data_IF_031277595883
#
_entry.id   IF_031277595883
#
_cell.length_a   1.000
_cell.length_b   1.000
_cell.length_c   1.000
_cell.angle_alpha   90.00
_cell.angle_beta   90.00
_cell.angle_gamma   90.00
#
_symmetry.space_group_name_H-M   'P 1'
#
loop_
_entity.id
_entity.type
_entity.pdbx_description
1 polymer ?
#
# COMPACT_ATOMS: atom_id res chain seq x y z
N UNK A 1 35.94 -56.47 12.60
CA UNK A 1 35.75 -56.19 11.25
C UNK A 1 34.55 -55.54 10.47
N UNK A 2 34.62 -54.84 9.57
CA UNK A 2 33.75 -54.18 9.03
C UNK A 2 33.31 -53.13 9.19
N UNK A 3 34.03 -51.81 8.74
CA UNK A 3 33.18 -50.45 9.35
C UNK A 3 32.46 -50.02 8.36
N UNK A 4 31.86 -49.77 8.61
CA UNK A 4 30.29 -48.72 7.79
C UNK A 4 30.17 -47.66 7.69
N UNK A 5 30.68 -46.69 6.71
CA UNK A 5 30.11 -44.95 6.54
C UNK A 5 29.11 -44.56 5.82
N UNK A 6 28.25 -44.37 7.21
CA UNK A 6 27.18 -43.42 6.82
C UNK A 6 26.88 -42.47 5.88
N UNK A 7 27.34 -42.01 5.13
CA UNK A 7 27.17 -40.87 4.60
C UNK A 7 25.95 -40.08 4.31
N UNK A 8 25.40 -39.49 5.12
CA UNK A 8 24.28 -38.45 5.28
C UNK A 8 24.92 -36.99 4.27
N UNK A 9 24.26 -37.31 2.96
CA UNK A 9 23.77 -36.03 1.80
C UNK A 9 22.85 -35.19 2.33
N UNK A 10 23.41 -34.01 2.75
CA UNK A 10 22.57 -32.83 3.20
C UNK A 10 22.57 -32.23 1.42
N UNK A 11 21.31 -32.70 1.35
CA UNK A 11 20.49 -31.83 0.18
C UNK A 11 20.84 -30.08 0.21
N UNK A 12 21.51 -29.48 0.37
CA UNK A 12 21.18 -27.82 0.19
C UNK A 12 19.90 -27.63 -0.94
N UNK A 13 18.79 -27.32 -0.32
CA UNK A 13 17.96 -26.27 -1.36
C UNK A 13 18.07 -25.10 -1.45
N UNK A 14 18.81 -25.13 -2.35
CA UNK A 14 19.42 -23.82 -3.47
C UNK A 14 18.08 -23.00 -3.50
N UNK A 15 16.74 -22.16 -3.21
CA UNK A 15 15.70 -21.47 -3.70
C UNK A 15 16.97 -20.17 -4.14
N UNK A 16 16.57 -20.45 -5.65
CA UNK A 16 17.08 -19.48 -6.47
C UNK A 16 15.97 -18.61 -5.84
N UNK A 17 15.89 -17.45 -5.54
CA UNK A 17 14.94 -16.46 -5.34
C UNK A 17 15.19 -15.41 -6.72
N UNK A 18 14.99 -16.03 -7.79
CA UNK A 18 14.52 -15.64 -9.33
C UNK A 18 14.09 -14.12 -9.69
N UNK A 19 14.34 -13.22 -9.12
CA UNK A 19 14.08 -11.63 -9.08
C UNK A 19 13.52 -11.38 -10.70
N UNK A 20 12.45 -11.37 -10.87
CA UNK A 20 11.92 -11.65 -12.38
C UNK A 20 12.44 -10.37 -13.02
N UNK A 21 13.38 -10.08 -13.66
CA UNK A 21 13.93 -9.14 -14.00
C UNK A 21 13.05 -7.99 -15.35
N UNK A 22 13.04 -7.03 -15.28
CA UNK A 22 12.38 -5.73 -15.93
C UNK A 22 11.71 -6.63 -17.29
N UNK A 23 10.29 -7.15 -17.59
CA UNK A 23 10.22 -7.15 -18.96
C UNK A 23 11.03 -6.85 -19.99
N UNK A 24 12.03 -7.31 -20.86
CA UNK A 24 12.86 -6.94 -21.58
C UNK A 24 11.34 -6.41 -23.04
N UNK A 25 12.01 -5.61 -23.89
CA UNK A 25 11.64 -4.64 -24.94
C UNK A 25 10.79 -5.92 -26.07
N UNK A 26 10.05 -5.50 -26.37
CA UNK A 26 9.64 -7.06 -27.84
C UNK A 26 10.19 -6.12 -28.98
N UNK A 27 10.11 -7.13 -29.53
CA UNK A 27 10.58 -7.01 -31.44
C UNK A 27 10.06 -5.67 -31.50
N UNK A 28 11.00 -4.97 -31.92
CA UNK A 28 9.86 -3.48 -32.27
C UNK A 28 8.76 -4.21 -33.96
N UNK A 29 9.41 -5.29 -34.43
CA UNK A 29 8.42 -5.64 -35.57
C UNK A 29 6.87 -5.84 -35.20
N UNK A 30 7.06 -6.72 -33.63
CA UNK A 30 6.07 -7.74 -33.60
C UNK A 30 5.65 -6.37 -32.58
N UNK A 31 5.72 -5.51 -31.79
CA UNK A 31 5.10 -4.44 -30.76
C UNK A 31 3.80 -3.96 -31.18
N UNK A 32 3.63 -3.26 -31.70
CA UNK A 32 2.31 -2.61 -32.39
C UNK A 32 1.21 -3.78 -32.47
N UNK A 33 1.20 -4.77 -32.99
CA UNK A 33 0.66 -5.71 -33.00
C UNK A 33 0.19 -6.63 -31.96
N UNK A 34 1.13 -6.24 -30.80
CA UNK A 34 0.90 -7.27 -29.58
C UNK A 34 0.29 -5.99 -28.48
N UNK A 35 0.39 -4.98 -29.00
CA UNK A 35 -0.81 -3.97 -28.55
C UNK A 35 -1.69 -3.08 -28.69
N UNK A 36 -2.28 -4.02 -29.95
CA UNK A 36 -3.05 -3.35 -30.84
C UNK A 36 -4.66 -2.58 -29.91
N UNK A 37 -5.01 -3.39 -29.01
CA UNK A 37 -6.16 -3.70 -28.55
C UNK A 37 -6.27 -2.16 -27.48
N UNK A 38 -4.97 -1.86 -27.02
CA UNK A 38 -4.60 -0.70 -26.05
C UNK A 38 -4.07 1.00 -27.40
N UNK A 39 -3.94 0.64 -28.15
CA UNK A 39 -2.90 1.01 -28.74
C UNK A 39 -3.55 2.66 -29.48
N UNK A 40 -3.70 3.67 -29.04
CA UNK A 40 -4.35 5.08 -29.19
C UNK A 40 -3.49 5.88 -31.10
N UNK A 41 -4.44 6.25 -31.40
CA UNK A 41 -4.54 6.93 -32.83
C UNK A 41 -3.09 7.27 -33.09
N UNK A 42 -3.11 8.39 -32.67
CA UNK A 42 -1.59 8.96 -31.84
C UNK A 42 -0.53 8.30 -31.45
N UNK A 43 -0.82 7.48 -31.05
CA UNK A 43 0.57 6.68 -30.57
C UNK A 43 0.94 5.76 -31.39
N UNK A 44 -0.38 5.02 -32.76
CA UNK A 44 0.22 4.43 -33.82
C UNK A 44 1.05 5.68 -34.73
N UNK A 45 0.56 7.05 -34.98
CA UNK A 45 1.19 7.90 -35.77
C UNK A 45 2.57 8.16 -35.28
N UNK A 46 2.60 8.32 -34.09
CA UNK A 46 4.08 8.43 -33.61
C UNK A 46 5.40 7.08 -33.91
N UNK A 47 4.76 6.37 -33.59
CA UNK A 47 5.22 5.16 -33.52
C UNK A 47 6.00 4.98 -35.26
N UNK A 48 4.72 5.26 -36.29
CA UNK A 48 4.94 4.95 -37.67
C UNK A 48 6.12 6.13 -37.53
N UNK A 49 6.08 7.15 -37.23
CA UNK A 49 7.09 8.11 -37.22
C UNK A 49 8.93 7.73 -36.97
N UNK A 50 9.02 6.90 -36.01
CA UNK A 50 10.18 5.97 -35.77
C UNK A 50 10.72 5.76 -36.64
N UNK A 51 12.50 6.30 -37.00
CA UNK A 51 13.25 5.20 -37.67
C UNK A 51 13.69 4.50 -36.85
N UNK A 52 14.22 4.86 -35.74
CA UNK A 52 15.16 4.32 -34.71
C UNK A 52 15.27 3.06 -34.06
N UNK A 53 15.72 2.30 -33.91
CA UNK A 53 15.23 1.33 -33.28
C UNK A 53 15.86 1.22 -31.33
N UNK A 54 16.38 2.53 -30.97
CA UNK A 54 16.55 2.92 -30.07
C UNK A 54 15.17 3.62 -29.48
N UNK A 55 14.59 4.62 -30.55
CA UNK A 55 13.36 5.09 -30.50
C UNK A 55 12.19 4.38 -29.58
N UNK A 56 12.30 3.53 -30.80
CA UNK A 56 11.33 1.94 -30.88
C UNK A 56 11.76 1.50 -29.35
N UNK A 57 12.71 1.27 -28.98
CA UNK A 57 12.55 0.87 -27.33
C UNK A 57 12.26 1.65 -26.36
N UNK A 58 12.37 2.47 -26.51
CA UNK A 58 12.35 3.86 -25.75
C UNK A 58 10.25 3.86 -25.45
N UNK A 59 9.86 4.02 -27.14
CA UNK A 59 8.80 3.98 -27.16
C UNK A 59 7.66 3.22 -26.86
N UNK A 60 8.65 1.65 -26.03
CA UNK A 60 7.60 0.51 -25.52
C UNK A 60 7.72 1.16 -24.05
N UNK A 61 9.05 1.67 -23.85
CA UNK A 61 8.91 1.46 -22.45
C UNK A 61 7.95 2.77 -22.24
N UNK A 62 7.89 3.63 -22.68
CA UNK A 62 7.24 5.13 -22.52
C UNK A 62 5.35 4.45 -22.18
N UNK A 63 5.09 4.00 -23.70
CA UNK A 63 4.10 3.49 -23.65
C UNK A 63 3.03 2.26 -22.47
N UNK A 64 4.04 1.37 -21.74
CA UNK A 64 3.86 0.50 -20.88
C UNK A 64 4.04 1.87 -19.19
N UNK A 65 4.87 2.40 -19.21
CA UNK A 65 5.28 3.41 -18.50
C UNK A 65 3.80 3.95 -17.82
N UNK A 66 2.98 4.86 -19.38
CA UNK A 66 1.92 5.49 -18.85
C UNK A 66 0.35 4.97 -18.62
N UNK A 67 0.61 3.55 -18.88
CA UNK A 67 -0.30 2.55 -18.39
C UNK A 67 0.02 2.08 -16.92
N UNK A 68 1.49 2.27 -16.24
CA UNK A 68 1.79 1.48 -15.09
C UNK A 68 0.86 2.71 -14.11
N UNK A 69 -0.02 1.43 -13.15
CA UNK A 69 -0.49 2.45 -11.60
C UNK A 69 0.25 2.60 -10.72
N UNK A 70 1.60 2.26 -10.62
CA UNK A 70 2.53 2.95 -9.39
C UNK A 70 3.84 2.54 -10.21
N UNK A 71 4.28 3.96 -10.75
CA UNK A 71 5.50 3.91 -11.58
C UNK A 71 6.97 3.47 -10.47
N UNK A 72 6.41 3.48 -8.82
CA UNK A 72 7.79 3.32 -8.04
C UNK A 72 7.92 1.64 -8.02
N UNK A 73 7.32 1.14 -8.10
CA UNK A 73 7.70 -0.50 -8.41
C UNK A 73 8.38 -1.18 -9.90
N UNK A 74 9.20 -2.11 -8.76
CA UNK A 74 10.39 -2.82 -10.11
C UNK A 74 9.49 -3.74 -10.90
N UNK A 75 8.11 -3.67 -11.09
CA UNK A 75 6.93 -4.37 -12.25
C UNK A 75 6.15 -3.31 -12.54
N UNK A 76 5.95 -3.24 -13.68
CA UNK A 76 4.71 -2.63 -14.16
C UNK A 76 3.20 -3.82 -14.21
N UNK A 77 2.21 -3.36 -13.16
CA UNK A 77 1.45 -4.62 -13.18
C UNK A 77 0.14 -4.80 -14.11
N UNK A 78 -0.30 -3.13 -14.48
CA UNK A 78 -1.16 -2.96 -15.55
C UNK A 78 0.12 -4.17 -17.06
N UNK A 79 0.67 -3.84 -17.15
CA UNK A 79 1.55 -4.70 -18.29
C UNK A 79 1.48 -6.21 -17.87
N UNK A 80 2.18 -6.88 -16.86
CA UNK A 80 1.62 -7.90 -16.24
C UNK A 80 -0.14 -8.87 -16.56
N UNK A 81 -0.84 -7.97 -15.59
CA UNK A 81 -1.79 -8.13 -16.06
C UNK A 81 -2.84 -8.34 -17.79
N UNK A 82 -2.12 -7.33 -18.44
CA UNK A 82 -2.03 -7.15 -20.03
C UNK A 82 -1.56 -8.38 -20.16
N UNK A 83 -0.97 -9.04 -20.45
CA UNK A 83 -0.06 -10.20 -20.70
C UNK A 83 -0.61 -11.49 -20.35
N UNK A 84 -1.22 -11.62 -19.41
CA UNK A 84 -1.98 -12.58 -18.73
C UNK A 84 -3.55 -12.11 -19.46
N UNK A 85 -4.12 -11.41 -19.62
CA UNK A 85 -5.13 -11.36 -20.32
C UNK A 85 -5.56 -11.84 -21.68
N UNK A 86 -4.50 -10.84 -22.31
CA UNK A 86 -4.26 -11.70 -23.86
C UNK A 86 -3.99 -12.66 -24.17
N UNK A 87 -3.19 -13.40 -23.70
CA UNK A 87 -3.04 -14.96 -23.58
C UNK A 87 -4.44 -15.55 -23.42
N UNK A 88 -5.21 -15.54 -22.34
CA UNK A 88 -6.61 -16.18 -22.25
C UNK A 88 -7.33 -15.48 -23.27
N UNK A 89 -7.56 -14.63 -23.55
CA UNK A 89 -8.38 -13.92 -24.75
C UNK A 89 -7.65 -14.59 -26.27
N UNK A 90 -6.68 -14.82 -26.61
CA UNK A 90 -6.12 -15.85 -27.67
C UNK A 90 -6.54 -16.72 -27.56
N UNK A 91 -6.50 -17.80 -26.28
CA UNK A 91 -7.08 -18.79 -26.66
C UNK A 91 -8.61 -19.13 -26.70
N UNK A 92 -9.55 -17.61 -26.01
CA UNK A 92 -10.69 -18.08 -26.05
C UNK A 92 -11.46 -17.61 -27.51
N UNK A 93 -11.44 -16.97 -28.30
CA UNK A 93 -11.38 -16.51 -29.47
C UNK A 93 -10.51 -16.89 -30.39
N UNK A 94 -9.63 -18.23 -29.67
CA UNK A 94 -9.11 -18.85 -31.28
C UNK A 94 -10.54 -19.23 -32.74
N UNK A 95 -10.04 -19.73 -33.55
CA UNK A 95 -10.90 -20.15 -34.69
C UNK A 95 -10.55 -19.01 -35.57
N UNK A 96 -10.48 -17.69 -35.87
CA UNK A 96 -10.42 -17.07 -36.70
C UNK A 96 -9.39 -16.89 -37.87
N UNK A 97 -8.56 -17.80 -37.79
CA UNK A 97 -7.23 -17.82 -38.45
C UNK A 97 -6.21 -16.40 -38.50
N UNK A 98 -6.41 -15.93 -36.90
CA UNK A 98 -5.83 -14.83 -35.98
C UNK A 98 -5.84 -14.89 -34.89
N UNK A 99 -4.90 -14.57 -33.69
CA UNK A 99 -5.23 -14.42 -32.62
C UNK A 99 -6.18 -13.92 -31.84
N UNK A 100 -6.93 -14.18 -30.89
CA UNK A 100 -8.31 -14.01 -30.22
C UNK A 100 -8.25 -12.16 -30.15
N UNK A 101 -7.00 -11.84 -29.38
CA UNK A 101 -6.70 -10.22 -28.78
C UNK A 101 -6.39 -9.79 -30.21
N UNK A 102 -6.51 -10.29 -31.51
CA UNK A 102 -6.78 -9.47 -32.99
C UNK A 102 -8.34 -8.98 -33.20
N UNK A 103 -8.64 -10.10 -32.59
CA UNK A 103 -10.48 -9.79 -33.20
C UNK A 103 -11.11 -8.90 -32.74
N UNK A 104 -12.23 -8.06 -32.99
CA UNK A 104 -12.70 -7.02 -32.22
C UNK A 104 -13.82 -7.49 -30.91
N UNK A 105 -14.55 -9.08 -30.60
CA UNK A 105 -14.53 -9.32 -29.54
C UNK A 105 -13.08 -9.39 -28.63
N UNK A 106 -12.32 -9.82 -28.90
CA UNK A 106 -10.97 -9.95 -27.98
C UNK A 106 -10.04 -8.40 -27.57
N UNK A 107 -10.74 -7.56 -28.68
CA UNK A 107 -10.11 -6.31 -28.12
C UNK A 107 -11.42 -5.37 -27.04
N UNK A 108 -12.51 -5.69 -27.35
CA UNK A 108 -14.00 -5.56 -26.32
C UNK A 108 -13.90 -6.27 -25.31
N UNK A 109 -13.30 -7.57 -25.13
CA UNK A 109 -12.87 -8.28 -23.97
C UNK A 109 -11.96 -7.72 -23.10
N UNK A 110 -10.65 -7.30 -23.49
CA UNK A 110 -9.74 -6.46 -23.40
C UNK A 110 -10.41 -5.51 -22.55
N UNK A 111 -10.36 -4.49 -23.19
CA UNK A 111 -10.77 -3.20 -23.00
C UNK A 111 -11.83 -3.12 -21.95
N UNK A 112 -12.97 -3.72 -21.56
CA UNK A 112 -14.29 -3.99 -21.12
C UNK A 112 -14.27 -5.09 -19.73
N UNK A 113 -13.90 -6.07 -19.90
CA UNK A 113 -13.51 -7.33 -19.42
C UNK A 113 -14.46 -8.22 -19.79
N UNK A 114 -15.39 -9.19 -19.11
CA UNK A 114 -15.94 -10.01 -19.00
C UNK A 114 -17.37 -9.55 -19.63
N UNK A 115 -18.15 -9.16 -20.11
CA UNK A 115 -19.78 -9.01 -20.53
C UNK A 115 -20.69 -9.44 -19.21
N UNK A 116 -21.61 -8.61 -18.57
CA UNK A 116 -22.81 -9.31 -17.46
C UNK A 116 -23.48 -10.47 -18.13
N UNK A 117 -23.55 -9.87 -19.34
CA UNK A 117 -24.65 -11.15 -20.75
C UNK A 117 -24.07 -11.54 -21.79
N UNK A 118 -24.30 -12.74 -22.42
CA UNK A 118 -24.36 -13.06 -23.40
C UNK A 118 -24.99 -13.71 -23.98
N UNK A 119 -25.96 -12.73 -25.21
CA UNK A 119 -27.21 -13.48 -26.02
C UNK A 119 -26.10 -13.96 -27.30
N UNK A 120 -26.89 -15.76 -27.66
CA UNK A 120 -26.36 -15.77 -29.23
C UNK A 120 -27.50 -15.64 -30.03
N UNK A 121 -26.94 -16.12 -31.67
CA UNK A 121 -27.94 -15.77 -32.86
C UNK A 121 -29.00 -16.52 -32.63
N UNK A 122 -29.29 -17.83 -31.72
CA UNK A 122 -29.64 -18.68 -31.19
C UNK A 122 -30.95 -18.23 -30.72
N UNK A 123 -30.79 -17.44 -29.48
CA UNK A 123 -31.41 -16.59 -28.76
C UNK A 123 -31.25 -17.25 -27.33
N UNK A 124 -30.23 -17.95 -27.44
CA UNK A 124 -30.00 -18.56 -25.75
C UNK A 124 -28.89 -17.38 -25.47
N UNK A 125 -29.25 -17.13 -23.73
CA UNK A 125 -28.89 -16.18 -22.74
C UNK A 125 -27.79 -16.84 -22.15
N UNK A 126 -26.50 -16.84 -22.06
CA UNK A 126 -25.58 -17.11 -21.03
C UNK A 126 -25.08 -16.31 -20.02
N UNK A 127 -24.74 -16.30 -18.55
CA UNK A 127 -24.20 -15.70 -18.12
C UNK A 127 -22.62 -16.02 -17.58
N UNK A 128 -22.53 -17.27 -18.83
CA UNK A 128 -20.84 -17.62 -18.78
C UNK A 128 -20.44 -16.42 -19.79
N UNK A 129 -18.66 -16.63 -19.28
CA UNK A 129 -17.96 -15.87 -20.33
C UNK A 129 -17.87 -16.65 -21.73
N UNK A 130 -17.77 -15.28 -22.27
CA UNK A 130 -18.04 -15.38 -23.89
C UNK A 130 -16.70 -15.79 -24.61
N UNK A 131 -17.03 -17.24 -25.59
CA UNK A 131 -16.19 -17.37 -26.16
C UNK A 131 -16.20 -17.57 -27.88
N UNK A 132 -15.22 -18.00 -28.47
CA UNK A 132 -15.75 -17.86 -29.73
C UNK A 132 -16.71 -19.43 -30.04
N UNK A 133 -17.82 -18.75 -31.22
CA UNK A 133 -19.13 -19.61 -31.53
C UNK A 133 -19.13 -19.23 -32.88
N UNK A 134 -19.34 -20.10 -33.70
CA UNK A 134 -19.63 -19.57 -35.44
C UNK A 134 -21.48 -19.29 -35.64
N UNK A 135 -21.36 -18.02 -34.37
CA UNK A 135 -22.87 -17.54 -34.56
C UNK A 135 -22.43 -15.91 -33.65
N UNK A 136 -23.47 -15.30 -34.68
CA UNK A 136 -23.59 -13.71 -33.76
C UNK A 136 -24.10 -14.17 -32.43
N UNK A 137 -23.37 -12.25 -31.68
CA UNK A 137 -23.79 -12.83 -30.31
C UNK A 137 -23.94 -11.17 -30.39
N UNK A 138 -24.12 -10.94 -29.49
CA UNK A 138 -24.80 -9.60 -28.68
C UNK A 138 -24.27 -9.80 -26.91
N UNK A 139 -23.16 -8.42 -26.49
CA UNK A 139 -22.78 -8.44 -25.24
C UNK A 139 -22.86 -7.37 -24.52
N UNK A 140 -23.89 -7.33 -23.28
CA UNK A 140 -24.15 -6.58 -22.38
C UNK A 140 -23.47 -5.95 -21.67
N UNK A 141 -23.11 -5.12 -21.23
CA UNK A 141 -21.89 -4.75 -20.06
C UNK A 141 -22.80 -3.25 -19.31
N UNK A 142 -22.83 -3.83 -17.94
CA UNK A 142 -23.86 -2.37 -17.22
C UNK A 142 -22.47 -1.95 -16.33
N UNK A 143 -22.57 -0.59 -16.13
CA UNK A 143 -21.94 0.00 -14.97
C UNK A 143 -19.82 0.00 -15.37
N UNK A 144 -19.95 -0.09 -16.09
CA UNK A 144 -18.56 0.07 -16.62
C UNK A 144 -18.30 1.48 -17.03
N UNK A 145 -16.99 2.13 -15.72
CA UNK A 145 -16.44 3.16 -16.12
C UNK A 145 -16.49 3.56 -17.69
N UNK A 146 -16.47 4.73 -17.55
CA UNK A 146 -15.93 5.41 -19.05
C UNK A 146 -17.30 5.31 -20.30
N UNK A 147 -18.02 4.04 -20.25
CA UNK A 147 -19.29 3.54 -20.73
C UNK A 147 -19.86 4.89 -20.79
N UNK A 148 -20.73 5.54 -22.07
CA UNK A 148 -21.67 6.27 -22.00
C UNK A 148 -23.08 5.33 -21.77
N UNK A 149 -23.82 4.80 -21.05
CA UNK A 149 -25.20 4.17 -21.21
C UNK A 149 -26.12 4.91 -21.59
N UNK A 150 -27.01 4.14 -22.21
CA UNK A 150 -28.16 4.93 -22.48
C UNK A 150 -29.13 3.58 -21.81
N UNK A 151 -29.72 3.82 -20.79
CA UNK A 151 -30.72 3.27 -19.75
C UNK A 151 -29.87 2.19 -19.07
N UNK A 152 -28.50 2.75 -18.50
CA UNK A 152 -27.70 1.74 -17.66
C UNK A 152 -26.94 0.81 -18.04
N UNK A 153 -27.11 0.62 -19.32
CA UNK A 153 -26.27 -0.63 -20.33
C UNK A 153 -25.99 -0.47 -21.79
N UNK A 154 -25.17 -0.97 -22.12
CA UNK A 154 -24.70 -0.88 -23.32
C UNK A 154 -24.34 -2.69 -23.36
N UNK A 155 -24.80 -2.38 -25.15
CA UNK A 155 -25.06 -3.69 -26.21
C UNK A 155 -24.33 -4.16 -27.27
N UNK A 156 -23.35 -4.51 -27.23
CA UNK A 156 -22.03 -4.63 -28.17
C UNK A 156 -22.29 -5.95 -29.05
N UNK A 157 -22.87 -5.74 -30.56
CA UNK A 157 -23.15 -6.64 -31.06
C UNK A 157 -22.12 -7.17 -32.10
N UNK A 158 -22.01 -8.81 -31.90
CA UNK A 158 -21.04 -9.41 -33.06
C UNK A 158 -21.41 -10.39 -34.25
N UNK A 159 -20.84 -10.13 -35.43
CA UNK A 159 -20.78 -11.53 -36.07
C UNK A 159 -20.57 -12.81 -36.15
N UNK A 160 -20.80 -13.90 -37.13
CA UNK A 160 -20.06 -14.75 -36.38
C UNK A 160 -18.60 -14.89 -36.41
N UNK A 161 -18.10 -14.36 -37.35
CA UNK A 161 -16.58 -13.73 -37.74
C UNK A 161 -15.84 -12.73 -36.53
N UNK A 162 -16.69 -12.50 -34.82
CA UNK A 162 -16.46 -11.86 -33.87
C UNK A 162 -16.05 -10.63 -34.53
N UNK A 163 -16.49 -10.51 -35.27
CA UNK A 163 -16.37 -8.86 -35.66
C UNK A 163 -17.43 -7.74 -35.51
N UNK A 164 -17.18 -6.54 -34.86
CA UNK A 164 -18.36 -5.33 -35.07
C UNK A 164 -18.83 -5.13 -36.21
N UNK A 165 -19.92 -4.48 -35.98
CA UNK A 165 -20.73 -3.87 -36.84
C UNK A 165 -19.74 -2.82 -37.23
N UNK A 166 -19.99 -2.14 -39.25
CA UNK A 166 -19.09 -1.52 -39.35
C UNK A 166 -19.91 0.13 -39.13
N UNK A 167 -19.44 0.44 -38.35
CA UNK A 167 -20.21 1.99 -37.24
C UNK A 167 -19.27 2.72 -36.35
N UNK A 168 -19.64 3.93 -36.86
CA UNK A 168 -18.24 4.95 -36.01
C UNK A 168 -18.24 5.16 -34.64
N UNK A 169 -19.98 4.91 -33.94
CA UNK A 169 -19.79 5.29 -32.99
C UNK A 169 -19.25 3.96 -31.66
N UNK A 170 -19.58 2.81 -31.75
CA UNK A 170 -18.93 2.01 -31.21
C UNK A 170 -16.85 1.82 -31.02
N UNK A 171 -16.45 2.36 -32.15
CA UNK A 171 -15.08 2.55 -32.47
C UNK A 171 -14.66 3.79 -31.62
N UNK A 172 -15.09 4.75 -32.10
CA UNK A 172 -14.86 5.59 -30.74
C UNK A 172 -15.01 5.77 -28.87
N UNK A 173 -15.66 5.06 -28.90
CA UNK A 173 -16.10 4.17 -27.84
C UNK A 173 -15.09 3.13 -26.81
N UNK A 174 -14.57 2.89 -28.29
CA UNK A 174 -13.42 1.85 -27.78
C UNK A 174 -12.17 2.78 -27.55
N UNK A 175 -12.42 3.76 -28.29
CA UNK A 175 -11.00 4.35 -28.70
C UNK A 175 -10.79 5.06 -26.76
N UNK A 176 -12.18 5.81 -26.75
CA UNK A 176 -12.00 6.62 -25.15
C UNK A 176 -11.88 5.54 -24.18
N UNK A 177 -12.15 4.17 -24.06
CA UNK A 177 -11.76 2.92 -23.42
C UNK A 177 -10.21 2.73 -23.24
N UNK A 178 -9.29 3.07 -24.44
CA UNK A 178 -8.19 2.40 -24.44
C UNK A 178 -7.28 3.98 -24.09
N UNK A 179 -7.92 4.94 -24.01
CA UNK A 179 -7.61 6.21 -23.30
C UNK A 179 -7.44 6.53 -22.15
N UNK A 180 -8.63 6.06 -21.38
CA UNK A 180 -8.94 5.45 -20.32
C UNK A 180 -8.05 4.64 -19.08
N UNK A 181 -7.25 4.13 -19.99
CA UNK A 181 -6.09 3.15 -19.55
C UNK A 181 -5.05 3.96 -19.17
N UNK A 182 -4.72 5.18 -20.15
CA UNK A 182 -3.67 5.98 -19.56
C UNK A 182 -3.38 6.48 -18.22
N UNK A 183 -2.93 5.92 -17.17
CA UNK A 183 -2.85 6.35 -15.85
C UNK A 183 -1.63 7.94 -15.52
N UNK A 184 -1.08 8.01 -16.71
CA UNK A 184 0.19 9.15 -16.57
C UNK A 184 0.31 9.84 -17.75
N UNK A 185 -0.50 10.32 -18.04
CA UNK A 185 -1.06 11.48 -19.34
C UNK A 185 0.01 12.47 -19.57
N UNK A 186 0.96 12.89 -18.31
CA UNK A 186 2.13 13.90 -18.20
C UNK A 186 3.50 12.69 -19.39
N UNK A 187 3.25 11.94 -18.71
CA UNK A 187 4.48 11.07 -19.60
C UNK A 187 3.97 11.10 -20.88
N UNK A 188 4.74 11.64 -21.86
CA UNK A 188 4.86 11.42 -23.33
C UNK A 188 5.85 10.91 -24.39
N UNK A 189 5.38 11.10 -25.60
CA UNK A 189 6.62 10.59 -26.66
C UNK A 189 7.38 12.05 -27.50
N UNK A 190 7.53 13.31 -26.51
CA UNK A 190 8.17 14.18 -26.83
C UNK A 190 9.49 14.01 -27.41
N UNK A 191 10.15 14.87 -28.43
CA UNK A 191 11.77 14.55 -28.74
C UNK A 191 12.52 15.44 -28.09
N UNK A 192 13.60 15.32 -27.79
CA UNK A 192 15.13 16.02 -26.97
C UNK A 192 15.36 17.31 -28.65
N UNK A 193 16.25 17.60 -28.07
CA UNK A 193 16.88 18.96 -28.84
C UNK A 193 17.36 18.32 -30.18
N UNK A 194 17.91 16.88 -30.02
CA UNK A 194 18.93 15.91 -30.32
C UNK A 194 17.96 14.98 -31.92
N UNK A 195 16.33 15.55 -31.67
CA UNK A 195 15.60 14.39 -32.56
C UNK A 195 15.43 13.21 -32.31
N UNK A 196 15.78 12.86 -30.95
CA UNK A 196 15.70 11.36 -30.64
C UNK A 196 14.31 11.27 -29.40
N UNK A 197 13.63 10.50 -28.98
CA UNK A 197 13.20 10.47 -27.83
C UNK A 197 13.62 10.63 -26.44
N UNK A 198 12.82 11.60 -25.48
CA UNK A 198 13.19 11.89 -24.52
C UNK A 198 13.16 10.74 -23.59
N UNK A 199 13.93 10.20 -23.09
CA UNK A 199 14.15 8.88 -22.39
C UNK A 199 12.78 9.37 -21.67
N UNK A 200 12.47 7.70 -20.82
CA UNK A 200 11.33 7.55 -19.85
C UNK A 200 11.67 7.92 -18.38
N UNK A 201 13.53 7.58 -18.07
CA UNK A 201 13.99 8.09 -16.83
C UNK A 201 14.45 9.65 -16.58
N UNK A 202 14.22 10.45 -17.74
CA UNK A 202 14.14 11.75 -17.64
C UNK A 202 12.90 12.30 -17.44
N UNK A 203 11.82 12.21 -17.57
CA UNK A 203 10.81 12.20 -17.85
C UNK A 203 9.73 11.39 -16.10
N UNK A 204 10.38 10.69 -15.34
CA UNK A 204 9.92 10.29 -14.25
C UNK A 204 9.84 11.69 -13.10
N UNK A 205 9.10 11.74 -12.27
CA UNK A 205 9.47 12.07 -10.66
C UNK A 205 11.05 11.58 -10.27
N UNK A 206 11.93 13.02 -10.40
CA UNK A 206 13.18 12.09 -9.39
C UNK A 206 12.82 12.23 -7.62
N UNK A 207 12.93 11.24 -7.67
CA UNK A 207 12.79 10.57 -6.00
C UNK A 207 13.33 12.03 -4.99
N UNK A 208 12.58 12.57 -4.07
CA UNK A 208 13.30 13.12 -2.77
C UNK A 208 14.35 12.94 -2.53
N UNK A 209 15.64 13.48 -2.19
CA UNK A 209 16.53 13.06 -0.96
C UNK A 209 16.35 11.97 -0.11
N UNK A 210 15.33 12.11 0.88
CA UNK A 210 15.02 11.22 1.67
C UNK A 210 14.24 9.91 1.13
N UNK A 211 13.83 10.50 0.11
CA UNK A 211 13.22 8.92 -0.74
C UNK A 211 14.22 8.30 -0.99
N UNK A 212 15.14 8.80 -1.72
CA UNK A 212 16.64 8.59 -2.23
C UNK A 212 16.78 7.23 -1.40
N UNK A 213 17.23 7.89 0.02
CA UNK A 213 17.61 6.80 0.89
C UNK A 213 17.03 5.60 1.12
N UNK A 214 15.77 5.68 0.62
CA UNK A 214 14.87 4.34 1.37
C UNK A 214 15.27 3.11 -0.28
N UNK A 215 15.62 3.64 -1.50
CA UNK A 215 16.24 2.94 -2.16
C UNK A 215 17.80 2.46 -2.03
N UNK A 216 18.80 3.40 -1.64
CA UNK A 216 20.48 3.41 -1.56
C UNK A 216 20.62 3.82 -0.17
N UNK A 217 20.01 3.13 0.93
CA UNK A 217 20.71 3.57 2.74
C UNK A 217 22.13 3.71 2.34
N UNK A 218 22.02 4.96 3.66
CA UNK A 218 23.42 5.55 3.83
C UNK A 218 23.41 5.36 5.19
N UNK A 219 24.45 5.59 6.09
CA UNK A 219 24.38 5.07 7.38
C UNK A 219 25.53 6.63 7.94
N UNK A 220 25.49 7.14 7.77
CA UNK A 220 25.98 9.02 7.87
C UNK A 220 25.48 8.99 9.55
N UNK A 221 24.37 8.22 10.40
CA UNK A 221 24.20 8.67 11.32
C UNK A 221 22.79 7.45 11.41
N UNK A 222 22.72 6.71 12.70
CA UNK A 222 22.13 5.56 12.96
C UNK A 222 20.61 6.90 13.32
N UNK A 223 19.24 5.34 12.70
CA UNK A 223 18.09 5.89 12.62
C UNK A 223 17.21 4.61 13.20
N UNK A 224 16.49 4.58 14.31
CA UNK A 224 16.03 4.00 14.84
C UNK A 224 14.60 4.16 14.33
N UNK A 225 13.94 3.18 14.17
CA UNK A 225 11.94 3.41 14.31
C UNK A 225 11.56 2.14 14.93
N UNK A 226 9.95 3.05 15.14
CA UNK A 226 9.36 2.09 16.45
C UNK A 226 8.10 2.44 15.86
N UNK A 227 7.49 1.51 15.26
CA UNK A 227 5.55 1.17 15.20
C UNK A 227 5.08 1.30 16.21
N UNK A 228 4.21 2.09 16.44
CA UNK A 228 3.55 1.69 17.61
C UNK A 228 2.06 2.81 17.64
N UNK A 229 1.65 2.99 16.76
CA UNK A 229 0.28 2.98 16.77
C UNK A 229 -0.47 2.39 15.67
N UNK A 230 -1.35 1.57 15.71
CA UNK A 230 -2.33 0.68 14.51
C UNK A 230 -3.74 0.95 14.71
N UNK A 231 -4.17 1.55 14.14
CA UNK A 231 -5.74 1.56 13.59
C UNK A 231 -6.66 1.00 12.58
N UNK A 232 -7.87 0.51 12.79
CA UNK A 232 -8.26 0.28 11.95
C UNK A 232 -9.21 1.62 11.34
N UNK A 233 -9.14 1.63 9.77
CA UNK A 233 -10.06 2.95 9.11
C UNK A 233 -10.90 2.47 8.50
N UNK A 234 -11.60 3.32 8.23
CA UNK A 234 -13.15 3.30 7.21
C UNK A 234 -13.35 2.52 6.42
N UNK A 235 -12.49 2.74 5.41
CA UNK A 235 -12.41 1.38 4.02
C UNK A 235 -11.83 0.05 4.31
N UNK A 236 -11.49 -0.50 5.91
CA UNK A 236 -11.00 -1.28 6.15
C UNK A 236 -9.50 -1.99 6.08
N UNK A 237 -8.46 -0.99 5.57
CA UNK A 237 -7.21 -0.86 5.86
C UNK A 237 -6.62 -0.42 7.77
N UNK A 238 -5.38 -0.83 7.76
CA UNK A 238 -4.90 0.06 9.06
C UNK A 238 -4.01 0.59 8.80
N UNK A 239 -4.25 2.04 9.30
CA UNK A 239 -3.62 3.31 10.00
C UNK A 239 -2.73 2.19 10.46
N UNK A 240 -0.90 2.43 10.02
CA UNK A 240 0.20 2.26 10.78
C UNK A 240 1.00 3.83 11.56
N UNK A 241 1.28 4.05 11.98
CA UNK A 241 2.38 5.77 12.60
C UNK A 241 3.47 4.89 13.79
N UNK A 242 4.42 5.69 12.97
CA UNK A 242 5.42 4.92 14.25
C UNK A 242 6.45 6.41 14.22
N UNK A 243 7.59 6.24 15.19
CA UNK A 243 8.44 7.54 15.62
C UNK A 243 9.48 6.87 14.79
N UNK A 244 10.50 7.99 14.20
CA UNK A 244 11.62 7.76 13.87
C UNK A 244 12.40 8.37 15.36
N UNK A 245 13.87 8.00 15.32
CA UNK A 245 14.81 8.46 16.39
C UNK A 245 16.10 8.80 15.53
N UNK A 246 16.70 10.03 16.06
CA UNK A 246 17.67 9.75 15.43
C UNK A 246 18.97 10.98 16.49
N UNK A 247 20.07 10.28 16.99
CA UNK A 247 20.79 11.41 17.90
C UNK A 247 21.15 13.05 17.50
N UNK A 248 20.95 14.01 18.55
CA UNK A 248 21.49 15.03 17.70
C UNK A 248 22.67 15.13 17.31
N UNK A 249 23.83 14.76 17.54
CA UNK A 249 24.99 14.54 16.91
C UNK A 249 25.16 14.52 15.88
N UNK A 250 23.91 13.68 14.80
CA UNK A 250 24.06 13.32 13.25
C UNK A 250 23.73 14.58 12.87
N UNK A 251 22.86 15.31 13.24
CA UNK A 251 22.20 16.63 12.53
C UNK A 251 22.80 18.23 12.62
N UNK A 252 22.35 18.99 11.82
CA UNK A 252 22.62 20.46 11.94
C UNK A 252 21.76 21.27 12.44
N UNK A 253 22.07 21.49 13.83
CA UNK A 253 21.28 22.65 14.48
C UNK A 253 21.26 23.98 13.63
N UNK A 254 19.57 24.91 13.76
CA UNK A 254 20.31 26.32 13.89
C UNK A 254 18.87 26.85 15.30
N UNK A 255 19.62 27.55 16.03
CA UNK A 255 18.81 27.55 17.38
C UNK A 255 18.57 25.99 18.01
N UNK A 256 17.64 26.06 18.40
CA UNK A 256 16.86 24.79 19.28
C UNK A 256 16.57 23.97 18.10
N UNK A 257 16.54 23.78 17.17
CA UNK A 257 16.18 22.78 16.33
C UNK A 257 16.90 22.25 14.86
N UNK A 258 16.35 21.01 14.44
CA UNK A 258 17.13 20.85 13.20
C UNK A 258 15.80 20.49 12.00
N UNK A 259 16.57 21.31 10.76
CA UNK A 259 15.59 20.62 9.93
C UNK A 259 15.59 19.13 9.41
N UNK A 260 14.80 18.63 9.15
CA UNK A 260 14.80 17.53 8.93
C UNK A 260 13.55 17.00 7.86
N UNK A 261 13.67 16.25 6.83
CA UNK A 261 13.49 15.54 6.31
C UNK A 261 13.14 13.74 6.41
N UNK A 262 11.61 13.10 6.73
CA UNK A 262 11.71 11.97 6.89
C UNK A 262 10.75 11.24 6.10
N UNK A 263 11.05 9.96 5.63
CA UNK A 263 10.71 8.99 4.63
C UNK A 263 10.19 7.95 5.49
N UNK A 264 9.36 7.02 4.77
CA UNK A 264 8.44 5.93 5.49
C UNK A 264 8.22 4.77 4.29
N UNK A 265 8.46 4.09 3.97
CA UNK A 265 7.99 3.07 2.88
C UNK A 265 7.79 1.30 3.72
N UNK A 266 6.63 0.94 3.31
CA UNK A 266 5.90 -0.32 3.64
C UNK A 266 6.25 -1.16 2.07
N UNK A 267 6.68 -2.35 2.09
CA UNK A 267 7.54 -3.46 1.08
C UNK A 267 6.57 -4.33 1.20
N UNK A 268 6.08 -5.08 0.21
CA UNK A 268 5.81 -6.22 0.35
C UNK A 268 7.00 -7.56 0.07
N UNK A 269 6.51 -8.96 0.00
CA UNK A 269 7.57 -9.59 -0.05
C UNK A 269 8.27 -9.23 -1.23
N UNK A 270 7.60 -9.21 -2.67
CA UNK A 270 7.40 -9.27 -3.68
C UNK A 270 7.92 -8.22 -4.19
N UNK A 271 8.69 -7.08 -3.08
CA UNK A 271 9.88 -6.06 -3.47
C UNK A 271 8.60 -4.80 -3.77
N UNK A 272 7.35 -4.85 -3.83
CA UNK A 272 5.82 -3.97 -3.87
C UNK A 272 6.38 -2.57 -3.30
N UNK A 273 6.35 -1.79 -3.29
CA UNK A 273 5.87 -0.49 -2.47
C UNK A 273 4.49 -0.67 -2.44
N UNK A 274 3.68 -1.18 -0.99
CA UNK A 274 2.24 -0.59 -0.75
C UNK A 274 1.68 0.29 -0.18
N UNK A 275 2.60 1.51 0.66
CA UNK A 275 2.46 2.70 1.08
C UNK A 275 4.06 3.18 0.77
N UNK A 276 3.66 4.97 0.78
CA UNK A 276 4.92 5.78 1.33
C UNK A 276 4.58 6.51 2.19
N UNK A 277 5.09 7.55 2.90
CA UNK A 277 4.85 8.75 3.63
C UNK A 277 5.99 9.19 3.57
N UNK A 278 6.04 10.81 3.43
CA UNK A 278 7.28 11.83 4.10
C UNK A 278 6.65 13.03 4.14
N UNK A 279 7.73 13.63 4.87
CA UNK A 279 7.49 14.83 5.57
C UNK A 279 8.87 15.75 5.86
N UNK A 280 8.79 17.15 5.91
CA UNK A 280 9.96 18.09 5.90
C UNK A 280 9.40 18.94 7.14
N UNK A 281 9.94 18.70 8.67
CA UNK A 281 9.57 19.56 9.62
C UNK A 281 10.74 19.70 10.43
N UNK A 282 10.56 20.76 11.70
CA UNK A 282 12.02 21.27 12.76
C UNK A 282 11.69 20.59 13.31
N UNK A 283 12.75 20.17 13.84
CA UNK A 283 12.50 19.38 15.45
C UNK A 283 13.59 19.43 16.03
N UNK A 284 13.00 19.76 17.17
CA UNK A 284 14.09 19.89 18.90
C UNK A 284 14.54 18.37 19.29
N UNK A 285 15.93 18.66 19.85
CA UNK A 285 15.68 17.56 20.21
C UNK A 285 16.01 17.13 21.96
N UNK A 286 15.10 16.19 22.31
CA UNK A 286 14.11 15.52 23.49
C UNK A 286 15.38 16.12 24.69
N UNK A 287 15.00 15.85 25.95
CA UNK A 287 15.38 15.69 26.95
C UNK A 287 16.72 14.73 27.32
N UNK A 288 16.59 13.67 26.18
CA UNK A 288 17.30 12.38 26.27
C UNK A 288 18.22 12.52 24.93
N UNK A 289 18.30 13.70 24.23
CA UNK A 289 18.63 14.55 23.22
C UNK A 289 19.09 13.86 21.43
N UNK A 290 17.46 13.08 21.69
CA UNK A 290 16.89 12.19 20.46
C UNK A 290 16.63 13.55 19.73
N UNK A 291 16.46 13.62 18.71
CA UNK A 291 15.21 14.05 17.51
C UNK A 291 14.19 13.07 17.02
N UNK A 292 13.16 13.14 17.59
CA UNK A 292 12.02 12.28 17.15
C UNK A 292 10.74 12.86 16.03
N UNK A 293 10.52 12.33 15.11
CA UNK A 293 9.86 12.82 14.12
C UNK A 293 8.89 11.20 14.03
N UNK A 294 7.41 11.65 13.52
CA UNK A 294 7.04 10.38 13.15
C UNK A 294 6.49 10.20 11.96
N UNK A 295 6.12 8.52 11.03
CA UNK A 295 5.74 8.44 10.38
C UNK A 295 4.19 8.18 10.06
N UNK A 296 3.64 7.48 9.33
CA UNK A 296 2.40 6.97 9.33
C UNK A 296 1.88 6.71 7.90
N UNK A 297 1.20 5.89 7.93
CA UNK A 297 0.63 5.22 6.24
C UNK A 297 -0.63 4.37 6.39
N UNK A 298 -1.59 4.00 5.51
CA UNK A 298 -2.74 3.44 5.70
C UNK A 298 -2.37 1.58 4.97
N UNK A 299 -2.25 0.84 5.43
CA UNK A 299 -1.66 -0.54 4.38
C UNK A 299 -2.70 -1.68 5.27
N UNK A 300 -3.41 -2.55 3.63
CA UNK A 300 -3.85 -3.84 4.42
C UNK A 300 -3.28 -4.85 4.81
N UNK A 301 -4.18 -5.36 5.78
CA UNK A 301 -3.44 -6.48 7.20
C UNK A 301 -2.82 -7.03 5.82
N UNK A 302 -1.26 -7.92 6.66
CA UNK A 302 -0.20 -8.73 5.83
C UNK A 302 1.13 -8.49 6.68
N UNK A 303 2.13 -9.06 6.01
CA UNK A 303 3.72 -8.86 6.05
C UNK A 303 4.36 -7.43 5.20
N UNK A 304 5.31 -7.13 5.81
CA UNK A 304 5.65 -6.12 5.31
C UNK A 304 7.01 -5.74 6.03
N UNK A 305 7.97 -5.19 4.64
CA UNK A 305 9.60 -4.85 5.37
C UNK A 305 8.97 -3.24 5.33
N UNK A 306 8.94 -2.68 6.23
CA UNK A 306 9.46 -1.12 6.63
C UNK A 306 10.43 -0.63 6.55
N UNK A 307 10.87 0.57 5.31
CA UNK A 307 11.99 1.17 5.45
C UNK A 307 11.50 2.47 6.28
N UNK A 308 12.43 3.02 6.70
CA UNK A 308 12.46 4.74 7.21
C UNK A 308 13.83 4.87 6.98
N UNK A 309 13.78 6.08 6.68
CA UNK A 309 14.75 6.88 6.22
C UNK A 309 14.67 8.48 7.10
N UNK A 310 15.98 9.06 7.27
CA UNK A 310 15.60 10.81 7.87
C UNK A 310 16.76 11.09 6.97
N UNK A 311 16.37 12.18 6.56
CA UNK A 311 17.64 13.32 6.28
C UNK A 311 17.98 14.73 7.03
N UNK A 312 19.10 15.01 7.59
CA UNK A 312 19.29 16.38 7.67
C UNK A 312 19.35 17.36 6.29
N UNK A 313 18.72 18.38 6.33
CA UNK A 313 18.46 19.16 4.97
C UNK A 313 19.15 20.08 5.50
N UNK A 314 20.16 20.42 6.23
CA UNK A 314 20.86 21.44 5.58
C UNK A 314 22.25 20.52 5.37
N UNK A 315 22.95 19.75 5.83
CA UNK A 315 23.90 19.19 5.60
C UNK A 315 23.87 17.56 4.55
N UNK A 316 22.70 17.45 4.08
CA UNK A 316 22.41 16.31 3.49
C UNK A 316 22.71 15.29 3.73
N UNK A 317 23.42 14.85 5.00
CA UNK A 317 23.29 13.43 5.76
C UNK A 317 22.13 12.53 5.69
N UNK A 318 22.79 11.82 5.77
CA UNK A 318 20.97 10.37 6.13
C UNK A 318 21.33 9.33 6.94
N UNK A 319 20.40 9.30 7.46
CA UNK A 319 20.21 7.43 7.92
C UNK A 319 19.06 6.78 7.19
N UNK A 320 19.53 5.30 7.35
CA UNK A 320 17.97 4.53 6.77
C UNK A 320 17.97 3.47 7.73
N UNK A 321 16.65 2.68 8.22
CA UNK A 321 16.38 1.84 9.17
C UNK A 321 15.77 0.45 8.12
N UNK A 322 16.13 -0.51 8.27
CA UNK A 322 14.95 -1.46 7.18
C UNK A 322 14.43 -2.65 8.58
N UNK A 323 12.97 -3.19 8.86
CA UNK A 323 12.90 -3.96 9.56
C UNK A 323 11.47 -4.62 9.50
N UNK A 324 11.31 -5.16 9.79
CA UNK A 324 9.54 -6.33 9.57
C UNK A 324 8.53 -5.56 10.22
N UNK A 325 7.45 -5.34 9.60
CA UNK A 325 6.09 -4.56 9.53
C UNK A 325 5.31 -6.19 9.86
N UNK A 326 4.76 -6.26 11.07
CA UNK A 326 3.60 -6.83 11.01
C UNK A 326 1.82 -6.35 10.78
N UNK A 327 1.03 -5.92 10.12
CA UNK A 327 -0.03 -5.30 9.83
C UNK A 327 -1.57 -6.21 10.33
N UNK A 328 -2.15 -6.12 11.45
CA UNK A 328 -3.15 -6.66 11.77
C UNK A 328 -4.40 -6.92 11.14
N UNK A 329 -5.23 -7.66 10.86
CA UNK A 329 -6.71 -7.32 10.47
C UNK A 329 -7.86 -6.97 11.70
N UNK A 330 -8.33 -6.02 11.64
CA UNK A 330 -9.04 -5.55 12.46
C UNK A 330 -10.38 -5.79 12.14
N UNK A 331 -10.77 -6.52 10.89
CA UNK A 331 -12.00 -6.21 10.00
C UNK A 331 -12.62 -7.54 10.70
N UNK A 332 -12.04 -8.81 11.91
CA UNK A 332 -12.44 -9.94 11.77
C UNK A 332 -13.88 -9.37 13.07
N UNK A 333 -14.58 -10.52 12.66
CA UNK A 333 -16.04 -10.71 13.45
C UNK A 333 -15.41 -10.87 14.71
N UNK A 334 -14.79 -11.25 15.80
CA UNK A 334 -14.20 -11.37 16.69
C UNK A 334 -13.28 -10.15 16.98
N UNK A 335 -13.63 -10.25 18.06
CA UNK A 335 -12.84 -9.03 19.21
C UNK A 335 -11.71 -9.09 19.16
N UNK A 336 -10.92 -7.76 18.70
CA UNK A 336 -9.47 -7.77 18.38
C UNK A 336 -8.76 -6.22 19.09
N UNK A 337 -7.98 -6.67 19.63
CA UNK A 337 -7.35 -5.07 20.13
C UNK A 337 -6.17 -4.25 19.52
N UNK A 338 -5.90 -3.15 19.86
CA UNK A 338 -5.09 -2.27 19.02
C UNK A 338 -3.41 -2.91 19.93
N UNK A 339 -2.64 -2.35 20.02
CA UNK A 339 -1.20 -2.23 20.78
C UNK A 339 -1.99 -1.47 22.01
N UNK A 340 -1.24 -1.63 22.95
CA UNK A 340 -1.54 -0.72 24.41
C UNK A 340 -0.16 0.36 24.01
N UNK A 341 -1.03 2.06 23.96
CA UNK A 341 -0.19 2.81 23.82
C UNK A 341 -0.07 3.48 25.38
N UNK A 342 1.14 3.81 25.43
CA UNK A 342 1.62 4.23 26.66
C UNK A 342 2.01 6.00 26.20
N UNK A 343 1.16 7.13 26.11
CA UNK A 343 1.31 8.30 25.75
C UNK A 343 2.09 8.90 27.08
N UNK A 344 2.93 10.41 26.69
CA UNK A 344 3.26 10.84 27.77
C UNK A 344 2.12 12.17 27.53
N UNK A 345 1.42 11.99 26.35
CA UNK A 345 0.18 13.45 26.72
C UNK A 345 -1.04 12.82 25.56
N UNK A 346 -2.12 13.48 26.08
CA UNK A 346 -3.38 13.57 24.66
C UNK A 346 -3.71 14.86 24.54
N UNK A 347 -4.25 15.97 23.58
CA UNK A 347 -3.85 17.11 23.63
C UNK A 347 -5.24 17.38 22.44
N UNK A 348 -6.10 18.28 22.39
CA UNK A 348 -6.97 19.03 21.65
C UNK A 348 -5.80 20.12 20.57
N UNK A 349 -6.86 19.70 19.67
CA UNK A 349 -6.18 21.24 18.98
C UNK A 349 -6.12 20.90 17.18
N UNK A 350 -6.34 21.78 16.34
CA UNK A 350 -6.28 21.30 14.87
C UNK A 350 -4.85 20.55 13.99
N UNK A 351 -5.50 20.31 13.17
CA UNK A 351 -4.33 19.33 12.56
C UNK A 351 -3.17 20.27 12.34
N UNK A 352 -1.86 20.16 12.67
CA UNK A 352 -0.23 20.94 12.03
C UNK A 352 0.35 19.74 11.46
N UNK A 353 0.50 19.68 10.12
CA UNK A 353 1.71 19.23 9.22
C UNK A 353 2.60 19.35 9.82
N UNK A 354 3.31 20.46 10.00
CA UNK A 354 4.74 21.17 10.80
C UNK A 354 5.12 20.47 11.89
N UNK A 355 4.18 19.76 12.72
CA UNK A 355 4.21 19.27 14.27
C UNK A 355 4.89 17.89 13.53
N UNK A 356 6.26 18.12 14.47
CA UNK A 356 7.27 16.25 13.96
C UNK A 356 6.13 15.01 14.25
N UNK A 357 5.54 15.12 14.81
CA UNK A 357 4.42 13.98 15.42
C UNK A 357 3.28 13.99 14.79
N UNK A 358 3.07 14.99 13.69
CA UNK A 358 1.77 15.01 12.70
C UNK A 358 1.09 13.40 12.68
N UNK A 359 1.80 12.48 12.20
CA UNK A 359 1.20 10.99 12.19
C UNK A 359 0.66 10.64 13.12
N UNK A 360 0.25 11.47 14.46
CA UNK A 360 -0.68 10.59 15.71
C UNK A 360 -1.66 11.97 16.00
N UNK A 361 -1.98 12.72 14.72
CA UNK A 361 -2.91 13.54 15.21
C UNK A 361 -4.55 12.37 14.72
N UNK A 362 -5.47 12.15 15.54
CA UNK A 362 -6.88 11.77 15.50
C UNK A 362 -7.77 12.52 15.08
N UNK A 363 -8.51 13.20 13.90
CA UNK A 363 -9.18 14.37 13.97
C UNK A 363 -8.76 15.85 14.92
N UNK A 364 -9.49 16.25 16.40
CA UNK A 364 -8.60 17.46 16.76
C UNK A 364 -7.74 16.55 18.48
N UNK A 365 -7.50 15.34 18.35
CA UNK A 365 -7.30 14.87 19.17
C UNK A 365 -5.72 14.16 18.68
N UNK A 366 -4.60 14.79 19.05
CA UNK A 366 -2.75 14.72 19.15
C UNK A 366 -2.47 13.78 20.44
N UNK A 367 -2.46 12.50 19.89
CA UNK A 367 -1.67 11.47 20.82
C UNK A 367 -0.31 11.90 20.80
N UNK A 368 0.60 11.95 21.99
CA UNK A 368 1.85 12.80 22.48
C UNK A 368 2.54 11.21 22.48
N UNK A 369 3.29 10.09 21.69
CA UNK A 369 3.62 9.47 22.60
C UNK A 369 5.24 9.84 22.88
N UNK A 370 6.08 9.21 23.35
CA UNK A 370 7.69 9.30 24.07
C UNK A 370 7.96 7.95 22.82
N UNK A 371 9.46 7.97 22.17
CA UNK A 371 10.31 7.26 22.02
C UNK A 371 10.76 6.26 22.90
N UNK A 372 10.66 4.74 22.60
CA UNK A 372 10.89 3.62 23.81
C UNK A 372 10.25 4.15 24.90
N UNK A 373 8.95 4.75 25.07
CA UNK A 373 8.45 4.70 26.26
C UNK A 373 8.92 5.29 27.46
N UNK A 374 10.08 5.75 27.91
CA UNK A 374 10.70 6.61 28.51
C UNK A 374 10.01 7.59 29.14
N UNK A 375 10.46 7.44 30.51
CA UNK A 375 9.92 8.59 31.10
C UNK A 375 10.14 8.59 32.51
N UNK A 376 9.67 10.35 33.33
CA UNK A 376 10.39 10.63 34.64
C UNK A 376 9.85 10.80 35.55
N UNK A 377 10.32 10.71 36.87
CA UNK A 377 8.88 10.93 37.71
C UNK A 377 8.12 12.05 37.83
N UNK A 378 8.77 13.10 36.90
CA UNK A 378 8.02 14.65 37.11
C UNK A 378 7.36 14.21 35.78
N UNK A 379 6.90 13.10 35.05
CA UNK A 379 5.88 12.81 34.26
C UNK A 379 4.70 12.01 34.56
N UNK A 380 3.95 12.65 33.96
CA UNK A 380 2.40 11.53 33.63
C UNK A 380 2.59 10.70 32.39
N UNK A 381 1.71 9.36 32.66
CA UNK A 381 1.28 8.60 31.48
C UNK A 381 -0.09 8.26 31.25
N UNK A 382 -0.40 8.15 29.99
CA UNK A 382 -1.93 8.31 29.16
C UNK A 382 -1.97 6.98 28.63
N UNK A 383 -3.03 5.88 28.69
CA UNK A 383 -2.96 4.42 28.85
C UNK A 383 -3.80 4.64 27.55
N UNK A 384 -3.85 3.92 26.31
CA UNK A 384 -5.21 3.85 25.42
C UNK A 384 -4.67 2.70 24.51
N UNK A 385 -6.19 2.51 24.53
CA UNK A 385 -6.14 1.15 23.71
C UNK A 385 -7.46 1.49 22.69
N UNK A 386 -7.51 0.70 21.80
CA UNK A 386 -8.38 0.74 20.57
C UNK A 386 -9.14 -0.91 20.50
N UNK A 387 -10.20 -1.22 20.74
CA UNK A 387 -10.85 -2.12 20.60
C UNK A 387 -12.33 -2.65 19.12
N UNK A 388 -12.31 -3.31 18.46
CA UNK A 388 -12.56 -3.37 17.42
C UNK A 388 -13.74 -4.56 17.16
N UNK A 389 -14.58 -5.11 16.17
CA UNK A 389 -15.47 -6.34 16.80
C UNK A 389 -16.17 -6.55 18.01
N UNK A 390 -16.37 -7.95 18.66
CA UNK A 390 -17.40 -8.12 19.41
C UNK A 390 -18.31 -9.23 19.17
N UNK A 391 -18.55 -9.49 20.16
CA UNK A 391 -19.56 -10.39 19.88
C UNK A 391 -21.43 -9.49 20.04
N UNK A 392 -22.22 -9.27 18.84
CA UNK A 392 -23.47 -8.75 19.55
C UNK A 392 -24.77 -9.43 20.27
N UNK A 393 -25.38 -9.07 21.10
CA UNK A 393 -26.51 -9.82 21.99
C UNK A 393 -27.65 -10.33 21.04
N UNK A 394 -28.61 -10.89 21.47
CA UNK A 394 -30.33 -10.56 20.81
C UNK A 394 -30.74 -9.31 20.19
N UNK A 395 -30.19 -8.43 20.61
CA UNK A 395 -30.67 -6.96 20.65
C UNK A 395 -29.42 -6.46 19.99
N UNK A 396 -28.58 -7.09 19.53
CA UNK A 396 -27.47 -6.86 18.12
C UNK A 396 -26.73 -5.28 19.20
N UNK A 397 -26.78 -5.63 20.56
CA UNK A 397 -25.74 -4.69 21.25
C UNK A 397 -24.27 -5.29 21.61
N UNK A 398 -23.28 -5.11 21.39
CA UNK A 398 -21.63 -5.24 22.19
C UNK A 398 -21.81 -5.85 23.72
N UNK A 399 -21.52 -6.15 24.61
CA UNK A 399 -21.26 -5.86 26.02
C UNK A 399 -19.60 -6.07 26.18
N UNK A 400 -18.73 -4.85 26.81
CA UNK A 400 -17.21 -5.11 26.78
C UNK A 400 -16.96 -4.56 28.29
N UNK A 401 -16.26 -5.22 28.67
CA UNK A 401 -15.51 -4.65 30.36
C UNK A 401 -14.09 -4.38 29.72
N UNK A 402 -13.27 -3.63 30.21
CA UNK A 402 -12.30 -3.38 30.26
C UNK A 402 -11.00 -2.39 31.07
N UNK A 403 -10.40 -3.49 31.79
CA UNK A 403 -9.72 -3.21 33.08
C UNK A 403 -8.06 -2.84 32.70
N UNK A 404 -7.77 -1.86 33.66
CA UNK A 404 -5.89 -1.73 33.19
C UNK A 404 -5.28 -2.18 34.65
N UNK A 405 -4.38 -2.14 34.37
CA UNK A 405 -3.55 -2.68 35.45
C UNK A 405 -2.07 -3.16 35.15
N UNK A 406 -1.01 -1.50 36.04
CA UNK A 406 0.26 -1.51 36.62
C UNK A 406 1.24 -2.63 36.78
N UNK A 407 1.74 -2.70 36.51
CA UNK A 407 2.97 -4.43 37.34
C UNK A 407 4.68 -3.82 37.12
N UNK A 408 4.94 -3.71 38.39
CA UNK A 408 6.61 -3.94 38.63
C UNK A 408 7.00 -5.51 39.11
N UNK A 409 7.95 -6.12 38.58
CA UNK A 409 8.61 -7.19 39.12
C UNK A 409 7.58 -8.70 38.96
N UNK A 410 6.49 -8.39 38.66
CA UNK A 410 5.33 -8.87 38.25
C UNK A 410 4.40 -8.73 39.76
N UNK A 411 3.98 -7.22 40.66
CA UNK A 411 3.65 -7.03 41.65
C UNK A 411 2.90 -5.90 40.66
N UNK A 412 1.73 -6.35 41.03
CA UNK A 412 0.60 -5.26 40.89
C UNK A 412 0.61 -4.13 41.59
N UNK A 413 1.28 -2.33 41.12
CA UNK A 413 1.35 -1.10 41.41
C UNK A 413 0.39 -0.24 41.57
N UNK A 414 -0.77 -0.91 40.49
CA UNK A 414 -1.94 0.11 39.91
C UNK A 414 -3.18 -0.69 39.54
N UNK A 415 -4.34 -0.38 39.58
CA UNK A 415 -5.50 -0.86 39.18
C UNK A 415 -6.31 0.24 38.62
N UNK A 416 -6.73 0.12 37.60
CA UNK A 416 -7.85 1.38 37.31
C UNK A 416 -9.21 0.58 37.48
N UNK A 417 -10.38 0.99 38.01
CA UNK A 417 -11.31 1.01 38.01
C UNK A 417 -12.26 0.11 36.56
N UNK A 418 -13.37 -0.49 36.34
CA UNK A 418 -13.76 -1.60 35.15
C UNK A 418 -14.39 0.00 34.67
N UNK A 419 -13.83 -0.29 32.89
CA UNK A 419 -14.64 0.41 32.25
C UNK A 419 -15.88 -0.20 31.48
N UNK A 420 -17.25 0.22 31.07
CA UNK A 420 -17.56 -0.75 30.39
C UNK A 420 -18.13 -0.18 29.33
N UNK A 421 -18.71 -0.54 28.27
CA UNK A 421 -18.74 -0.22 26.64
C UNK A 421 -19.75 -1.12 26.00
N UNK A 422 -20.66 -0.39 25.46
CA UNK A 422 -21.86 -1.37 24.72
C UNK A 422 -21.78 -1.09 23.43
N UNK A 423 -20.52 -0.60 22.95
CA UNK A 423 -20.22 -0.04 21.47
C UNK A 423 -19.14 -0.18 20.64
N UNK A 424 -18.74 -1.07 19.73
CA UNK A 424 -17.74 -0.94 19.10
C UNK A 424 -17.67 -0.54 17.70
N UNK A 425 -16.65 0.26 16.96
CA UNK A 425 -15.25 -0.21 18.05
C UNK A 425 -15.47 1.32 18.79
N UNK A 426 -14.61 1.06 20.25
CA UNK A 426 -14.06 1.92 21.25
C UNK A 426 -12.97 2.09 21.86
N UNK A 427 -12.90 3.28 22.68
CA UNK A 427 -10.88 3.50 23.05
C UNK A 427 -10.90 3.49 24.49
N UNK A 428 -10.85 2.56 25.23
CA UNK A 428 -10.58 2.96 26.75
C UNK A 428 -9.67 2.63 26.99
N UNK A 429 -9.54 4.11 27.93
CA UNK A 429 -8.35 5.18 28.26
C UNK A 429 -8.32 5.33 29.93
N UNK A 430 -6.91 5.29 30.39
CA UNK A 430 -6.44 5.68 31.66
C UNK A 430 -5.55 6.72 31.84
N UNK A 431 -5.53 7.99 32.52
CA UNK A 431 -5.10 8.42 32.70
C UNK A 431 -5.19 9.79 33.02
N UNK A 432 -4.37 11.13 33.33
CA UNK A 432 -3.34 11.13 33.17
C UNK A 432 -2.68 10.16 34.65
N UNK A 433 -2.05 9.18 34.81
CA UNK A 433 -1.31 8.52 35.93
C UNK A 433 -0.20 9.39 36.17
N UNK A 434 -0.08 10.07 37.52
CA UNK A 434 0.92 10.50 37.80
C UNK A 434 2.29 9.60 37.98
N UNK A 435 3.43 9.95 38.03
CA UNK A 435 4.85 8.85 37.61
C UNK A 435 5.41 9.10 38.91
N UNK A 436 5.32 10.02 40.01
CA UNK A 436 6.18 11.08 40.97
C UNK A 436 6.30 9.95 42.11
N UNK A 437 5.01 9.00 42.41
CA UNK A 437 5.48 7.61 43.60
C UNK A 437 6.11 6.51 42.90
N UNK A 438 6.73 6.42 41.21
CA UNK A 438 6.77 5.62 41.12
C UNK A 438 8.39 5.20 41.27
N UNK A 439 8.74 4.34 41.94
CA UNK A 439 10.57 3.93 41.83
C UNK A 439 11.05 3.53 40.06
N UNK A 440 12.66 4.23 39.93
CA UNK A 440 12.74 3.66 38.99
C UNK A 440 12.79 2.39 38.25
N UNK A 441 12.99 1.85 36.91
CA UNK A 441 12.86 0.94 36.52
C UNK A 441 11.62 0.51 35.59
N UNK A 442 11.32 -0.82 35.33
CA UNK A 442 10.80 -1.20 34.06
C UNK A 442 8.95 -1.45 34.98
N UNK A 443 8.08 -0.86 33.98
CA UNK A 443 6.66 -0.95 34.37
C UNK A 443 6.16 -2.07 33.38
N UNK A 444 4.95 -3.28 33.70
CA UNK A 444 4.06 -3.98 32.71
C UNK A 444 3.29 -3.41 32.59
N UNK A 445 2.38 -2.56 31.78
CA UNK A 445 1.08 -2.18 31.45
C UNK A 445 0.28 -3.57 30.90
N UNK A 446 -0.93 -3.77 31.16
CA UNK A 446 -1.86 -4.68 30.55
C UNK A 446 -3.04 -3.97 30.78
N UNK A 447 -3.98 -3.84 29.35
CA UNK A 447 -5.46 -3.79 29.19
C UNK A 447 -5.90 -5.35 28.77
N UNK A 448 -6.75 -5.81 29.76
CA UNK A 448 -7.43 -7.14 29.52
C UNK A 448 -9.54 -6.32 29.33
N UNK A 449 -9.54 -6.81 28.65
CA UNK A 449 -10.95 -6.55 27.56
C UNK A 449 -11.65 -8.07 28.01
N UNK A 450 -12.87 -8.47 28.59
CA UNK A 450 -13.63 -8.99 28.73
C UNK A 450 -15.02 -8.82 27.48
N UNK A 451 -14.96 -9.41 26.28
CA UNK A 451 -16.37 -10.09 26.07
C UNK A 451 -17.37 -10.72 27.01
N UNK A 452 -18.56 -9.72 27.51
CA UNK A 452 -19.29 -10.22 28.67
C UNK A 452 -20.49 -11.22 28.16
N UNK A 453 -21.07 -10.90 26.35
CA UNK A 453 -21.85 -11.96 25.67
C UNK A 453 -20.67 -13.34 25.38
N UNK A 454 -19.62 -13.57 24.97
CA UNK A 454 -19.04 -14.49 24.78
C UNK A 454 -18.14 -15.05 25.68
N UNK A 455 -17.88 -14.54 26.58
CA UNK A 455 -17.35 -14.52 28.27
C UNK A 455 -15.42 -14.87 28.52
N UNK A 456 -15.44 -14.21 26.89
CA UNK A 456 -14.04 -14.70 26.66
C UNK A 456 -13.08 -13.15 26.95
N UNK A 457 -11.67 -13.84 27.05
CA UNK A 457 -11.09 -12.62 27.65
C UNK A 457 -10.07 -12.27 26.51
N UNK A 458 -9.74 -11.04 26.36
CA UNK A 458 -8.43 -10.53 25.61
C UNK A 458 -7.30 -9.52 26.07
N UNK A 459 -5.98 -9.60 25.74
CA UNK A 459 -5.66 -8.76 26.34
C UNK A 459 -4.13 -8.06 25.29
N UNK A 460 -4.00 -7.08 25.48
CA UNK A 460 -2.89 -6.29 25.80
C UNK A 460 -1.92 -5.99 26.27
N UNK A 461 -0.13 -5.98 26.38
CA UNK A 461 0.37 -5.62 27.08
C UNK A 461 1.77 -4.15 26.39
N UNK A 462 1.72 -3.32 26.98
CA UNK A 462 3.24 -2.55 26.98
C UNK A 462 4.17 -2.35 28.12
N UNK A 463 5.39 -2.13 27.84
CA UNK A 463 5.97 -1.46 28.96
C UNK A 463 6.60 -0.32 28.65
N UNK A 464 6.62 0.66 29.82
CA UNK A 464 7.49 1.69 29.82
C UNK A 464 8.53 1.63 30.82
N UNK A 465 9.38 3.03 31.20
CA UNK A 465 10.62 2.91 31.71
C UNK A 465 10.52 4.42 32.77
N UNK A 466 10.54 3.99 33.81
CA UNK A 466 10.80 5.06 34.77
C UNK A 466 12.71 5.61 34.95
N UNK A 467 12.76 6.11 35.06
CA UNK A 467 14.43 6.61 34.78
C UNK A 467 14.56 7.77 37.10
#
# INVERSE_FOLDING_TARGET
MSVGRDATLASLALLCLAGRAPAQPVDPKKFVDSVRPLLLVDEEKQWKALKDNKDKEEFQKIFWARRDPVLDTPVNEYRTEYEKLKGDVDQRFAGTGRPGSETDCGRVYILLGAPDQVTTGDGHTKLDAPKMVRQSQEWTYRDRPGLKFKNGEVKIGFDEACALPQGLGMQEQLARMAEAKVAHPNIDYKKGADGHLVKLEDQLPKPTPVMALLKTPRTDFAVTAEPSLLLRTPDGATYVAGLARVDKAGLSFEGASARVSAAAQAVTAEGKVAASSEKDVKAEAGPDGGVVVSYGMALKPGDYTLKVGVLDVKSGKGGAVTQPLKVPDFNAEELSLSPLLVLHDVQEGPADPANPLSSFQLGTTRLVPRYGNSFTNADSVTLLAFIYGGKADEAGKVSLAANFTITKDGTVVARAPEQTYDSSPTGPSVGPVPLASYKPGKYVVQVKVTDKVTKKDYTSEATFEVK
#
